data_IF_916918312386
#
_entry.id   IF_916918312386
#
_cell.length_a   1.000
_cell.length_b   1.000
_cell.length_c   1.000
_cell.angle_alpha   90.00
_cell.angle_beta   90.00
_cell.angle_gamma   90.00
#
_symmetry.space_group_name_H-M   'P 1'
#
loop_
_entity.id
_entity.type
_entity.pdbx_description
1 polymer ?
#
# COMPACT_ATOMS: atom_id res chain seq x y z
N UNK A 1 -8.46 31.02 -7.69
CA UNK A 1 -9.27 32.62 -7.61
C UNK A 1 -10.39 32.53 -6.22
N UNK A 2 -10.05 33.21 -5.45
CA UNK A 2 -11.34 33.12 -4.22
C UNK A 2 -12.62 34.37 -4.41
N UNK A 3 -13.05 34.37 -3.69
CA UNK A 3 -14.47 34.95 -3.68
C UNK A 3 -15.08 34.88 -2.61
N UNK A 4 -15.22 36.54 -1.39
CA UNK A 4 -16.08 36.68 -0.45
C UNK A 4 -17.51 36.78 -0.82
N UNK A 5 -18.13 36.06 -0.03
CA UNK A 5 -19.39 35.98 0.02
C UNK A 5 -20.27 36.12 1.38
N UNK A 6 -21.41 36.78 1.29
CA UNK A 6 -22.47 36.99 2.27
C UNK A 6 -22.84 35.40 2.43
N UNK A 7 -23.32 35.00 3.44
CA UNK A 7 -24.40 34.13 4.08
C UNK A 7 -25.43 34.94 4.18
N UNK A 8 -26.90 34.63 3.45
CA UNK A 8 -28.12 35.11 3.84
C UNK A 8 -29.18 34.40 4.39
N UNK A 9 -30.39 34.63 5.48
CA UNK A 9 -31.23 34.30 5.25
C UNK A 9 -32.60 34.16 4.91
N UNK A 10 -33.26 32.97 4.50
CA UNK A 10 -34.26 33.02 3.68
C UNK A 10 -35.38 32.63 4.31
N UNK A 11 -36.42 32.67 4.38
CA UNK A 11 -37.60 32.03 4.93
C UNK A 11 -37.30 31.75 6.75
N UNK A 12 -36.90 31.90 7.23
CA UNK A 12 -36.50 32.19 8.75
C UNK A 12 -35.68 31.00 9.05
N UNK A 13 -35.62 30.01 8.17
CA UNK A 13 -34.72 28.54 8.35
C UNK A 13 -33.48 28.27 7.20
N UNK A 14 -33.72 29.25 5.85
CA UNK A 14 -32.56 28.33 5.53
C UNK A 14 -31.32 29.10 4.77
N UNK A 15 -30.15 29.17 4.96
CA UNK A 15 -29.36 30.33 4.55
C UNK A 15 -28.92 29.72 3.30
N UNK A 16 -28.55 30.58 2.56
CA UNK A 16 -28.02 30.83 1.08
C UNK A 16 -27.06 31.56 1.01
N UNK A 17 -25.94 31.00 -0.36
CA UNK A 17 -24.65 31.73 -0.75
C UNK A 17 -24.67 31.87 -1.85
N UNK A 18 -24.52 33.24 -2.57
CA UNK A 18 -24.67 32.99 -4.04
C UNK A 18 -23.12 32.31 -4.95
N UNK A 19 -23.83 31.47 -5.32
CA UNK A 19 -22.26 31.43 -6.16
C UNK A 19 -21.58 31.95 -7.43
N UNK A 20 -20.22 32.20 -8.08
CA UNK A 20 -19.98 32.91 -8.98
C UNK A 20 -19.82 32.36 -10.12
N UNK A 21 -20.80 32.86 -10.90
CA UNK A 21 -21.62 32.31 -12.51
C UNK A 21 -20.70 31.63 -13.10
N UNK A 22 -18.92 32.53 -13.49
CA UNK A 22 -18.24 31.70 -13.91
C UNK A 22 -17.17 29.93 -13.28
N UNK A 23 -17.85 30.24 -11.72
CA UNK A 23 -17.39 28.99 -11.30
C UNK A 23 -18.40 27.84 -11.88
N UNK A 24 -19.70 27.99 -11.38
CA UNK A 24 -20.99 27.32 -12.27
C UNK A 24 -20.67 26.77 -13.66
N UNK A 25 -20.63 27.91 -14.70
CA UNK A 25 -20.19 27.56 -16.00
C UNK A 25 -18.88 26.73 -16.28
N UNK A 26 -18.21 26.50 -15.53
CA UNK A 26 -16.83 26.33 -15.47
C UNK A 26 -16.54 24.51 -14.99
N UNK A 27 -17.85 24.81 -13.94
CA UNK A 27 -18.18 23.34 -13.68
C UNK A 27 -19.47 22.71 -14.74
N UNK A 28 -20.04 22.86 -15.87
CA UNK A 28 -21.03 22.71 -16.68
C UNK A 28 -22.42 23.02 -15.85
N UNK A 29 -22.79 23.16 -14.65
CA UNK A 29 -23.95 23.48 -13.89
C UNK A 29 -24.42 24.80 -14.59
N UNK A 30 -26.19 24.17 -14.84
CA UNK A 30 -26.78 25.47 -14.85
C UNK A 30 -28.25 25.32 -13.97
N UNK A 31 -28.77 25.72 -14.53
CA UNK A 31 -30.33 26.05 -13.57
C UNK A 31 -31.23 24.72 -13.26
N UNK A 32 -31.87 24.36 -12.02
CA UNK A 32 -31.89 23.03 -11.80
C UNK A 32 -30.53 22.01 -11.46
N UNK A 33 -29.44 22.13 -12.00
CA UNK A 33 -28.48 20.93 -11.53
C UNK A 33 -28.66 20.46 -10.06
N UNK A 34 -28.00 19.57 -9.89
CA UNK A 34 -27.98 18.93 -8.54
C UNK A 34 -26.61 19.29 -7.97
N UNK A 35 -26.41 19.35 -6.77
CA UNK A 35 -25.37 19.34 -6.03
C UNK A 35 -25.18 18.48 -4.87
N UNK A 36 -24.17 18.05 -4.66
CA UNK A 36 -24.38 17.58 -3.24
C UNK A 36 -23.75 18.60 -2.51
N UNK A 37 -23.99 18.84 -1.12
CA UNK A 37 -23.71 19.71 0.37
C UNK A 37 -22.95 18.86 0.77
N UNK A 38 -22.16 18.70 1.39
CA UNK A 38 -21.78 18.22 2.60
C UNK A 38 -20.36 18.92 3.55
N UNK A 39 -20.05 18.89 4.93
CA UNK A 39 -19.38 19.30 6.08
C UNK A 39 -17.86 18.29 5.68
N UNK A 40 -17.07 19.29 5.91
CA UNK A 40 -15.44 19.06 5.73
C UNK A 40 -14.78 19.51 6.89
N UNK A 41 -14.55 19.03 7.88
CA UNK A 41 -14.35 19.53 9.21
C UNK A 41 -14.97 21.03 9.51
N UNK A 42 -14.26 22.20 9.21
CA UNK A 42 -14.72 23.18 9.47
C UNK A 42 -15.21 23.68 7.81
N UNK A 43 -15.00 23.31 6.73
CA UNK A 43 -15.50 23.97 5.29
C UNK A 43 -17.12 23.44 5.46
N UNK A 44 -17.55 23.90 4.83
CA UNK A 44 -19.25 23.68 3.85
C UNK A 44 -18.41 23.46 1.84
N UNK A 45 -18.48 22.20 1.48
CA UNK A 45 -18.04 21.95 0.67
C UNK A 45 -19.23 21.43 -0.45
N UNK A 46 -19.69 22.32 -2.03
CA UNK A 46 -20.26 22.45 -2.98
C UNK A 46 -20.04 21.14 -4.25
N UNK A 47 -19.92 20.23 -4.40
CA UNK A 47 -19.90 19.05 -5.71
C UNK A 47 -20.93 19.03 -6.68
N UNK A 48 -20.52 18.78 -7.84
CA UNK A 48 -21.47 18.45 -8.81
C UNK A 48 -22.07 17.18 -8.53
N UNK A 49 -23.46 16.82 -8.81
CA UNK A 49 -23.68 15.69 -8.52
C UNK A 49 -24.28 15.50 -10.03
N UNK A 50 -22.54 14.67 -10.59
CA UNK A 50 -22.75 14.74 -12.25
C UNK A 50 -22.84 12.96 -12.19
N UNK A 51 -24.33 12.39 -12.92
CA UNK A 51 -24.56 11.33 -13.13
C UNK A 51 -23.08 10.40 -14.16
N UNK A 52 -22.93 11.51 -14.46
CA UNK A 52 -20.90 10.61 -15.55
C UNK A 52 -19.74 10.23 -14.29
N UNK A 53 -19.84 10.70 -12.84
CA UNK A 53 -19.52 10.64 -11.90
C UNK A 53 -19.59 8.98 -11.27
N UNK A 54 -20.65 8.49 -11.36
CA UNK A 54 -20.85 7.27 -11.21
C UNK A 54 -20.29 6.31 -12.65
N UNK A 55 -19.56 7.16 -13.79
CA UNK A 55 -19.75 6.69 -14.84
C UNK A 55 -18.11 6.14 -15.02
N UNK A 56 -17.80 5.12 -15.66
CA UNK A 56 -16.41 4.66 -15.76
C UNK A 56 -15.45 5.35 -16.15
N UNK A 57 -14.55 5.76 -15.28
CA UNK A 57 -13.48 6.49 -15.92
C UNK A 57 -12.42 5.53 -16.65
N UNK A 58 -12.41 5.97 -17.84
CA UNK A 58 -11.80 5.34 -19.28
C UNK A 58 -10.20 5.84 -19.58
N UNK A 59 -9.40 5.22 -19.84
CA UNK A 59 -8.22 5.50 -20.52
C UNK A 59 -7.90 4.56 -21.57
N UNK A 60 -7.12 5.23 -23.03
CA UNK A 60 -6.80 4.46 -23.65
C UNK A 60 -5.24 4.82 -23.94
N UNK A 61 -4.23 3.66 -23.61
CA UNK A 61 -2.74 3.48 -23.68
C UNK A 61 -2.75 2.87 -25.39
N UNK A 62 -2.31 3.99 -26.11
CA UNK A 62 -1.39 3.72 -27.58
C UNK A 62 -0.13 2.87 -27.26
N UNK A 63 0.01 2.11 -27.51
CA UNK A 63 1.72 1.32 -27.98
C UNK A 63 1.77 1.10 -29.22
N UNK A 64 3.10 0.84 -29.43
CA UNK A 64 3.57 0.45 -30.87
C UNK A 64 4.52 -0.97 -30.54
N UNK A 65 5.29 -1.38 -31.82
CA UNK A 65 6.02 -2.29 -31.66
C UNK A 65 7.27 -2.38 -30.88
N UNK A 66 7.61 -1.36 -30.86
CA UNK A 66 8.90 -0.84 -30.08
C UNK A 66 8.25 -0.18 -28.27
N UNK A 67 7.55 -0.62 -27.94
CA UNK A 67 7.14 -0.41 -26.70
C UNK A 67 7.19 -1.70 -25.35
N UNK A 68 8.42 -1.48 -25.33
CA UNK A 68 8.55 -2.85 -24.07
C UNK A 68 7.49 -4.15 -23.18
N UNK A 69 7.33 -4.62 -22.96
CA UNK A 69 6.46 -4.90 -21.93
C UNK A 69 6.44 -4.59 -20.72
N UNK A 70 7.69 -3.96 -20.26
CA UNK A 70 7.88 -3.29 -18.66
C UNK A 70 7.29 -1.88 -18.71
N UNK A 71 7.77 -1.17 -20.01
CA UNK A 71 7.13 0.20 -19.71
C UNK A 71 5.13 0.10 -20.08
N UNK A 72 4.95 -0.54 -20.65
CA UNK A 72 3.53 -1.08 -21.11
C UNK A 72 2.91 -1.71 -19.55
N UNK A 73 3.37 -2.20 -18.58
CA UNK A 73 2.98 -2.53 -17.26
C UNK A 73 3.29 -1.31 -16.62
N UNK A 74 4.06 -0.76 -16.70
CA UNK A 74 4.26 0.76 -15.85
C UNK A 74 3.12 1.45 -16.48
N UNK A 75 3.01 1.69 -17.46
CA UNK A 75 1.40 2.71 -18.13
C UNK A 75 0.37 2.24 -17.27
N UNK A 76 -0.57 0.79 -17.58
CA UNK A 76 -1.20 -0.21 -17.07
C UNK A 76 -1.49 0.10 -15.20
N UNK A 77 -0.51 0.30 -14.65
CA UNK A 77 -0.06 0.16 -13.01
C UNK A 77 -0.56 1.58 -12.72
N UNK A 78 0.37 2.83 -13.66
CA UNK A 78 -0.12 3.92 -13.24
C UNK A 78 -1.89 4.92 -13.49
N UNK A 79 -2.33 3.79 -14.50
CA UNK A 79 -3.63 4.06 -14.73
C UNK A 79 -4.84 3.28 -13.61
N UNK A 80 -3.99 2.77 -13.42
CA UNK A 80 -5.04 1.74 -12.44
C UNK A 80 -5.20 2.31 -11.05
N UNK A 81 -3.63 2.80 -10.56
CA UNK A 81 -3.50 3.81 -9.63
C UNK A 81 -3.83 4.86 -9.25
N UNK A 82 -4.20 5.94 -10.66
CA UNK A 82 -5.23 7.20 -10.69
C UNK A 82 -6.70 7.17 -10.89
N UNK A 83 -7.01 5.80 -11.13
CA UNK A 83 -8.43 5.71 -10.45
C UNK A 83 -9.01 5.24 -11.68
N UNK A 84 -8.46 5.02 -13.08
CA UNK A 84 -9.56 4.44 -14.28
C UNK A 84 -9.84 3.27 -14.03
N UNK A 85 -11.15 3.16 -13.93
CA UNK A 85 -12.09 1.64 -14.27
C UNK A 85 -12.25 1.28 -15.34
N UNK A 86 -11.60 1.91 -16.54
CA UNK A 86 -11.70 0.77 -17.99
C UNK A 86 -10.33 1.19 -18.66
N UNK A 87 -9.30 0.60 -18.88
CA UNK A 87 -8.08 0.43 -19.55
C UNK A 87 -8.18 -0.28 -20.90
N UNK A 88 -8.11 0.56 -22.09
CA UNK A 88 -7.54 -0.03 -22.95
C UNK A 88 -6.57 -0.16 -23.37
N UNK A 89 -5.74 -1.10 -24.05
CA UNK A 89 -4.37 -1.05 -24.29
C UNK A 89 -4.65 -1.62 -25.90
N UNK A 90 -4.47 -0.23 -26.87
CA UNK A 90 -4.37 -0.55 -28.35
C UNK A 90 -2.98 -0.50 -29.30
N UNK A 91 -2.96 -1.00 -30.04
CA UNK A 91 -1.84 -0.66 -31.45
C UNK A 91 -2.45 -0.47 -32.45
N UNK A 92 -2.44 0.56 -33.11
CA UNK A 92 -3.39 1.05 -33.78
C UNK A 92 -2.55 0.22 -35.34
N UNK A 93 -1.43 -0.24 -35.61
CA UNK A 93 -1.01 -0.66 -36.76
C UNK A 93 -0.67 -2.31 -37.01
N UNK A 94 -0.44 -2.59 -36.13
CA UNK A 94 -0.40 -4.03 -35.40
C UNK A 94 -1.22 -4.76 -34.21
N UNK A 95 -0.84 -6.04 -34.41
CA UNK A 95 -1.06 -7.10 -33.36
C UNK A 95 -0.25 -6.55 -32.33
N UNK A 96 -1.23 -6.55 -30.79
CA UNK A 96 -0.56 -6.27 -29.71
C UNK A 96 0.92 -7.69 -29.81
N UNK A 97 1.84 -7.36 -29.31
CA UNK A 97 3.09 -8.14 -29.41
C UNK A 97 2.77 -9.69 -28.37
N UNK A 98 3.04 -10.80 -28.40
CA UNK A 98 3.17 -12.03 -27.71
C UNK A 98 3.50 -11.38 -25.95
N UNK A 99 4.93 -11.07 -26.18
CA UNK A 99 5.60 -10.56 -25.22
C UNK A 99 4.64 -9.51 -24.51
N UNK A 100 4.12 -8.07 -24.95
CA UNK A 100 3.17 -7.19 -24.08
C UNK A 100 2.12 -7.84 -24.01
N UNK A 101 1.06 -8.58 -24.27
CA UNK A 101 0.47 -9.33 -24.16
C UNK A 101 -0.10 -10.32 -22.72
N UNK A 102 1.26 -11.62 -22.67
CA UNK A 102 2.01 -12.23 -21.57
C UNK A 102 2.51 -11.13 -20.23
N UNK A 103 2.99 -9.90 -20.73
CA UNK A 103 3.19 -9.36 -19.76
C UNK A 103 1.72 -8.13 -18.82
N UNK A 104 0.98 -8.36 -19.50
CA UNK A 104 -0.42 -7.39 -18.71
C UNK A 104 -0.97 -8.52 -18.28
N UNK A 105 -1.46 -10.13 -18.65
CA UNK A 105 -2.23 -11.34 -18.35
C UNK A 105 -1.15 -11.00 -16.78
N UNK A 106 0.36 -11.56 -16.85
CA UNK A 106 0.64 -11.78 -15.93
C UNK A 106 0.17 -10.71 -14.69
N UNK A 107 0.85 -9.31 -14.94
CA UNK A 107 0.13 -8.56 -14.04
C UNK A 107 -0.74 -8.22 -13.46
N UNK A 108 -1.65 -8.62 -14.49
CA UNK A 108 -3.32 -8.88 -13.40
C UNK A 108 -3.32 -9.92 -12.81
N UNK A 109 -2.77 -10.69 -12.91
CA UNK A 109 -2.53 -12.49 -11.87
C UNK A 109 -2.31 -12.18 -10.59
N UNK A 110 -1.15 -11.37 -10.76
CA UNK A 110 0.06 -11.34 -9.55
C UNK A 110 -0.23 -9.81 -8.80
N UNK A 111 -0.41 -8.92 -9.43
CA UNK A 111 -0.22 -7.47 -9.14
C UNK A 111 -1.41 -6.27 -8.84
N UNK A 112 -2.28 -7.31 -9.45
CA UNK A 112 -3.71 -5.89 -9.62
C UNK A 112 -4.73 -6.41 -8.95
N UNK A 113 -5.47 -6.16 -7.82
CA UNK A 113 -6.47 -6.76 -7.25
C UNK A 113 -7.91 -6.49 -7.96
N UNK A 114 -8.54 -7.06 -8.21
CA UNK A 114 -10.30 -7.03 -8.21
C UNK A 114 -9.82 -5.92 -10.14
N UNK A 115 -9.24 -6.42 -10.55
CA UNK A 115 -9.04 -6.15 -12.35
C UNK A 115 -9.09 -7.32 -13.26
N UNK A 116 -9.74 -7.28 -13.99
CA UNK A 116 -10.30 -8.56 -15.06
C UNK A 116 -10.10 -7.94 -16.73
N UNK A 117 -9.93 -9.10 -17.25
CA UNK A 117 -9.45 -8.98 -18.71
C UNK A 117 -10.78 -9.01 -19.47
N UNK A 118 -11.39 -7.80 -19.90
CA UNK A 118 -12.89 -7.77 -20.47
C UNK A 118 -12.81 -8.07 -21.86
N UNK A 119 -11.53 -7.96 -22.34
CA UNK A 119 -11.11 -8.37 -24.41
C UNK A 119 -10.12 -8.34 -24.25
N UNK A 120 -9.85 -9.62 -25.38
CA UNK A 120 -8.59 -9.91 -25.54
C UNK A 120 -8.47 -9.97 -26.92
N UNK A 121 -8.27 -9.10 -27.85
CA UNK A 121 -8.94 -8.56 -29.66
C UNK A 121 -7.22 -8.53 -29.77
N UNK A 122 -6.82 -9.13 -31.33
CA UNK A 122 -5.48 -8.67 -31.89
C UNK A 122 -4.65 -7.82 -31.91
N UNK A 123 -5.60 -6.49 -31.54
CA UNK A 123 -4.97 -5.19 -31.63
C UNK A 123 -5.23 -4.36 -29.96
N UNK A 124 -6.24 -4.94 -29.65
CA UNK A 124 -6.58 -4.21 -28.61
C UNK A 124 -6.94 -5.39 -27.32
N UNK A 125 -6.05 -4.66 -25.72
CA UNK A 125 -6.99 -5.39 -24.64
C UNK A 125 -7.77 -4.32 -23.82
N UNK A 126 -8.62 -4.87 -23.12
CA UNK A 126 -9.83 -4.17 -22.67
C UNK A 126 -9.13 -4.88 -21.15
N UNK A 127 -9.12 -3.76 -19.84
CA UNK A 127 -9.06 -4.16 -18.40
C UNK A 127 -10.27 -3.45 -17.59
N UNK A 128 -11.00 -4.12 -17.22
CA UNK A 128 -12.40 -3.55 -15.96
C UNK A 128 -11.54 -4.04 -14.79
N UNK A 129 -11.50 -2.60 -13.85
CA UNK A 129 -11.84 -3.07 -12.46
C UNK A 129 -12.89 -3.51 -11.95
N UNK A 130 -13.19 -3.97 -11.33
CA UNK A 130 -14.59 -4.72 -11.09
C UNK A 130 -14.97 -5.01 -9.41
N UNK A 131 -14.21 -4.68 -8.01
CA UNK A 131 -14.15 -4.16 -7.00
C UNK A 131 -14.49 -2.76 -6.81
N UNK A 132 -15.86 -2.51 -6.40
CA UNK A 132 -15.98 -0.84 -6.07
C UNK A 132 -15.54 -0.76 -4.32
N UNK A 133 -15.23 0.66 -4.50
CA UNK A 133 -14.61 1.35 -3.57
C UNK A 133 -14.94 0.94 -1.68
N UNK A 134 -16.32 0.53 -1.74
CA UNK A 134 -17.13 0.23 -0.62
C UNK A 134 -16.56 -0.85 -0.03
N UNK A 135 -15.85 -2.30 -1.11
CA UNK A 135 -16.32 -3.73 -1.04
C UNK A 135 -15.12 -4.17 -0.15
N UNK A 136 -13.87 -3.33 0.35
CA UNK A 136 -12.91 -3.69 1.15
C UNK A 136 -11.83 -2.33 1.47
N UNK A 137 -12.78 -2.25 3.01
CA UNK A 137 -12.02 -0.81 3.74
C UNK A 137 -10.74 -0.37 3.23
N UNK A 138 -9.58 0.54 3.43
CA UNK A 138 -8.61 0.44 3.54
C UNK A 138 -7.56 -0.03 5.02
N UNK A 139 -8.82 0.00 5.69
CA UNK A 139 -8.45 -0.53 7.24
C UNK A 139 -8.20 -2.12 6.89
N UNK A 140 -9.12 -2.88 6.34
CA UNK A 140 -9.44 -4.17 6.10
C UNK A 140 -8.28 -4.46 5.54
N UNK A 141 -7.85 -3.91 4.37
CA UNK A 141 -6.98 -4.26 3.40
C UNK A 141 -5.25 -4.36 3.89
N UNK A 142 -5.67 -3.16 4.85
CA UNK A 142 -3.63 -3.13 5.36
C UNK A 142 -3.81 -4.24 6.32
N UNK A 143 -4.80 -4.64 7.19
CA UNK A 143 -5.39 -5.48 8.27
C UNK A 143 -4.44 -6.87 7.70
N UNK A 144 -5.13 -7.68 6.35
CA UNK A 144 -4.80 -8.40 5.26
C UNK A 144 -3.59 -8.43 5.23
N UNK A 145 -2.85 -7.23 4.56
CA UNK A 145 -1.42 -7.33 4.42
C UNK A 145 -0.61 -7.45 5.21
N UNK A 146 -0.66 -6.81 6.32
CA UNK A 146 -0.08 -6.53 7.75
C UNK A 146 0.55 -8.10 8.17
N UNK A 147 -0.94 -9.26 8.13
CA UNK A 147 -0.62 -10.93 8.42
C UNK A 147 0.01 -11.14 7.47
N UNK A 148 -0.16 -10.54 6.39
CA UNK A 148 0.63 -11.98 5.20
C UNK A 148 2.37 -11.44 5.25
N UNK A 149 2.55 -10.17 5.33
CA UNK A 149 3.73 -9.48 5.99
C UNK A 149 4.92 -10.26 6.99
N UNK A 150 3.48 -10.51 7.95
CA UNK A 150 4.07 -11.08 9.30
C UNK A 150 4.71 -12.46 9.37
N UNK A 151 3.64 -13.62 8.26
CA UNK A 151 3.85 -14.50 7.86
C UNK A 151 4.47 -15.12 7.00
N UNK A 152 5.15 -14.01 6.28
CA UNK A 152 6.43 -14.05 5.23
C UNK A 152 7.74 -14.13 6.34
N UNK A 153 7.45 -13.23 7.22
CA UNK A 153 8.85 -13.01 7.92
C UNK A 153 9.01 -14.31 8.89
N UNK A 154 7.86 -14.73 9.58
CA UNK A 154 8.19 -15.89 10.44
C UNK A 154 8.55 -16.96 9.32
N UNK A 155 8.08 -17.51 8.41
CA UNK A 155 8.18 -18.36 7.40
C UNK A 155 9.35 -18.49 6.89
N UNK A 156 10.11 -17.41 6.62
CA UNK A 156 11.45 -16.99 6.04
C UNK A 156 12.62 -17.20 7.29
N UNK A 157 12.44 -17.10 8.29
CA UNK A 157 12.94 -17.72 9.34
C UNK A 157 12.93 -19.56 9.95
N UNK A 158 12.02 -19.85 9.80
CA UNK A 158 11.75 -20.85 9.90
C UNK A 158 12.36 -21.68 8.60
N UNK A 159 12.65 -21.23 7.45
CA UNK A 159 13.09 -21.81 6.30
C UNK A 159 14.77 -21.71 6.40
N UNK A 160 15.09 -20.74 7.05
CA UNK A 160 16.59 -20.93 7.63
C UNK A 160 17.17 -21.68 8.37
N UNK A 161 16.11 -21.70 9.73
CA UNK A 161 16.48 -22.78 10.66
C UNK A 161 15.90 -24.08 10.74
N UNK A 162 14.92 -24.67 9.46
CA UNK A 162 14.69 -26.21 8.96
C UNK A 162 15.63 -26.59 8.11
N UNK A 163 16.37 -25.75 7.36
CA UNK A 163 17.08 -25.81 6.16
C UNK A 163 16.34 -26.05 5.36
N UNK A 164 15.01 -25.23 4.82
CA UNK A 164 14.03 -25.77 3.97
C UNK A 164 13.87 -24.65 2.65
N UNK A 165 13.93 -25.08 1.53
CA UNK A 165 14.70 -24.09 0.32
C UNK A 165 12.84 -24.45 -0.24
N UNK A 166 12.09 -25.51 0.48
CA UNK A 166 10.66 -25.21 -0.67
C UNK A 166 10.12 -24.16 0.11
N UNK A 167 10.13 -23.91 1.51
CA UNK A 167 9.33 -22.77 2.23
C UNK A 167 9.84 -20.91 1.65
N UNK A 168 11.25 -21.54 1.79
CA UNK A 168 12.00 -20.41 1.09
C UNK A 168 11.17 -20.04 -0.25
N UNK A 169 10.95 -20.62 -1.12
CA UNK A 169 10.53 -20.18 -2.20
C UNK A 169 8.82 -19.47 -2.20
N UNK A 170 8.48 -20.29 -1.97
CA UNK A 170 6.84 -19.81 -0.94
C UNK A 170 6.72 -18.76 -0.70
N UNK A 171 7.63 -18.22 0.21
CA UNK A 171 7.54 -16.74 0.94
C UNK A 171 7.82 -16.31 -0.46
N UNK A 172 9.08 -15.94 -0.90
CA UNK A 172 9.10 -15.38 -2.17
C UNK A 172 8.10 -14.96 -3.26
N UNK A 173 7.27 -15.89 -3.58
CA UNK A 173 6.22 -15.71 -4.24
C UNK A 173 4.80 -15.20 -3.60
N UNK A 174 4.64 -15.05 -2.24
CA UNK A 174 4.12 -14.86 -1.34
C UNK A 174 3.91 -13.00 -1.53
N UNK A 175 5.15 -12.21 -1.91
CA UNK A 175 5.73 -10.83 -1.92
C UNK A 175 4.35 -10.18 -2.99
N UNK A 176 4.11 -11.30 -3.89
CA UNK A 176 3.17 -10.97 -5.29
C UNK A 176 1.57 -10.57 -4.15
N UNK A 177 1.40 -11.22 -3.09
CA UNK A 177 0.44 -11.05 -2.75
C UNK A 177 0.25 -9.37 -2.18
N UNK A 178 1.52 -9.29 -0.98
CA UNK A 178 1.62 -8.08 -0.58
C UNK A 178 1.54 -6.65 -1.47
N UNK A 179 2.38 -6.76 -2.85
CA UNK A 179 1.93 -6.33 -3.66
C UNK A 179 0.54 -5.45 -4.40
N UNK A 180 -0.20 -6.73 -4.17
CA UNK A 180 -1.17 -6.58 -4.88
C UNK A 180 -2.76 -5.79 -3.55
N UNK A 181 -2.00 -5.85 -2.23
CA UNK A 181 -2.94 -5.05 -1.31
C UNK A 181 -1.95 -3.76 -1.23
N UNK A 182 -1.27 -3.48 -1.41
CA UNK A 182 -0.50 -2.10 -1.80
C UNK A 182 -0.71 -1.37 -2.98
N UNK A 183 -1.33 -2.03 -3.56
CA UNK A 183 -1.38 -1.37 -4.67
C UNK A 183 -2.90 -0.88 -5.02
N UNK A 184 -3.55 -1.86 -4.83
CA UNK A 184 -4.95 -1.16 -3.87
C UNK A 184 -5.68 -0.41 -3.01
N UNK A 185 -4.34 -0.01 -1.98
CA UNK A 185 -4.60 0.51 -0.64
C UNK A 185 -4.35 1.90 -1.44
N UNK A 186 -3.16 1.95 -2.15
CA UNK A 186 -2.68 3.39 -2.90
C UNK A 186 -3.46 4.07 -4.51
N UNK A 187 -4.40 3.04 -4.74
CA UNK A 187 -5.31 3.27 -5.51
C UNK A 187 -6.70 4.10 -5.07
N UNK A 188 -7.01 3.81 -4.09
CA UNK A 188 -7.93 3.97 -3.26
C UNK A 188 -7.77 5.36 -2.36
N UNK A 189 -6.45 5.48 -1.61
CA UNK A 189 -6.07 6.51 -1.03
C UNK A 189 -5.99 7.83 -2.03
N UNK A 190 -5.34 7.33 -3.35
CA UNK A 190 -5.27 8.20 -4.40
C UNK A 190 -6.73 8.92 -4.83
N UNK A 191 -7.67 8.41 -4.74
CA UNK A 191 -9.20 8.50 -5.37
C UNK A 191 -9.85 8.91 -3.94
N UNK A 192 -9.22 8.95 -2.50
CA UNK A 192 -9.85 9.80 -1.56
C UNK A 192 -9.27 11.08 -1.10
N UNK A 193 -8.16 11.59 -1.81
CA UNK A 193 -7.74 12.75 -1.41
C UNK A 193 -8.81 13.77 -2.64
N UNK A 194 -8.92 13.00 -3.55
CA UNK A 194 -9.60 14.16 -4.87
C UNK A 194 -11.44 13.83 -4.29
N UNK A 195 -12.10 13.07 -4.04
CA UNK A 195 -13.41 12.82 -3.62
C UNK A 195 -13.64 12.28 -2.27
N UNK A 196 -14.16 13.50 -1.94
CA UNK A 196 -14.66 13.09 -0.32
C UNK A 196 -15.99 11.88 0.32
N UNK A 197 -16.28 11.93 -1.41
CA UNK A 197 -17.67 10.53 -0.95
C UNK A 197 -16.55 9.16 -0.67
N UNK A 198 -15.59 9.00 -1.83
CA UNK A 198 -14.82 7.90 -1.70
C UNK A 198 -13.89 7.88 -0.29
N UNK A 199 -13.61 8.79 -0.05
CA UNK A 199 -12.89 9.12 1.47
C UNK A 199 -13.53 8.52 2.33
N UNK A 200 -14.87 8.35 2.67
CA UNK A 200 -15.59 8.16 3.38
C UNK A 200 -16.05 6.32 3.19
N UNK A 201 -16.29 6.00 1.94
CA UNK A 201 -16.82 5.24 1.86
C UNK A 201 -15.78 3.96 2.03
N UNK A 202 -14.21 4.75 1.96
CA UNK A 202 -12.80 3.49 2.08
C UNK A 202 -12.61 3.48 4.18
N UNK A 203 -13.52 4.26 4.66
CA UNK A 203 -13.55 4.27 6.56
C UNK A 203 -12.58 5.00 6.63
N UNK A 204 -12.09 6.34 6.09
CA UNK A 204 -11.51 7.65 6.51
C UNK A 204 -12.38 8.92 6.54
N UNK A 205 -11.33 9.53 7.44
CA UNK A 205 -12.12 10.88 7.83
C UNK A 205 -11.70 12.04 7.39
N UNK A 206 -10.35 12.02 6.90
CA UNK A 206 -9.83 13.50 6.66
C UNK A 206 -8.42 13.06 5.37
N UNK A 207 -8.64 13.95 3.99
CA UNK A 207 -7.50 13.67 3.18
C UNK A 207 -6.36 13.83 3.49
N UNK A 208 -5.53 14.18 5.18
CA UNK A 208 -4.83 13.86 5.65
C UNK A 208 -4.40 12.64 6.62
N UNK A 209 -5.37 11.75 6.90
CA UNK A 209 -5.28 10.46 7.08
C UNK A 209 -4.46 9.73 5.77
N UNK A 210 -4.83 10.28 4.43
CA UNK A 210 -4.41 9.34 3.51
C UNK A 210 -3.26 9.43 3.25
N UNK A 211 -2.39 10.41 3.60
CA UNK A 211 -0.81 10.37 3.70
C UNK A 211 0.11 9.65 4.74
N UNK A 212 -0.70 9.73 6.04
CA UNK A 212 -0.09 8.39 7.09
C UNK A 212 -0.75 7.03 6.46
N UNK A 213 -1.53 6.88 5.87
CA UNK A 213 -2.02 5.35 5.37
C UNK A 213 -1.14 4.88 4.10
N UNK A 214 -0.81 5.89 3.45
CA UNK A 214 0.15 5.95 2.35
C UNK A 214 1.73 5.33 2.71
N UNK A 215 2.06 6.22 3.63
CA UNK A 215 3.36 5.65 4.40
C UNK A 215 3.40 3.93 5.46
N UNK A 216 2.52 4.07 5.62
CA UNK A 216 2.28 2.60 6.61
C UNK A 216 2.50 1.40 5.64
N UNK A 217 1.62 1.35 4.13
CA UNK A 217 0.96 0.68 3.44
C UNK A 217 2.91 0.59 2.61
N UNK A 218 3.66 1.71 2.77
CA UNK A 218 5.02 1.64 2.06
C UNK A 218 5.96 0.74 3.21
N UNK A 219 5.71 0.66 4.06
CA UNK A 219 6.53 0.57 5.57
C UNK A 219 6.16 -1.23 5.61
N UNK A 220 5.08 -2.12 5.53
CA UNK A 220 4.57 -2.88 5.14
C UNK A 220 5.09 -3.25 3.88
N UNK A 221 4.89 -2.96 2.54
CA UNK A 221 5.49 -3.37 1.23
C UNK A 221 6.74 -4.05 1.70
N UNK A 222 7.57 -3.14 1.91
CA UNK A 222 9.40 -3.26 2.28
C UNK A 222 9.92 -4.23 3.19
N UNK A 223 8.61 -4.36 4.54
CA UNK A 223 9.21 -5.32 5.55
C UNK A 223 8.51 -6.68 4.84
N UNK A 224 8.05 -7.16 3.86
CA UNK A 224 7.40 -7.88 3.29
C UNK A 224 8.78 -8.22 2.45
N UNK A 225 9.36 -7.31 1.22
CA UNK A 225 10.51 -7.14 0.58
C UNK A 225 11.33 -7.72 1.67
N UNK A 226 11.91 -7.57 2.55
CA UNK A 226 12.87 -7.69 3.69
C UNK A 226 12.64 -9.20 3.87
N UNK A 227 11.43 -9.54 3.96
CA UNK A 227 10.88 -11.04 4.62
C UNK A 227 11.53 -12.07 3.45
N UNK A 228 11.22 -11.57 1.72
CA UNK A 228 11.20 -11.94 1.23
C UNK A 228 12.91 -12.30 0.50
N UNK A 229 13.93 -11.40 0.84
CA UNK A 229 15.14 -10.96 1.19
C UNK A 229 15.64 -12.34 1.73
N UNK A 230 15.25 -12.46 3.05
CA UNK A 230 15.67 -12.92 4.09
C UNK A 230 15.74 -14.77 3.61
N UNK A 231 14.28 -15.09 2.84
CA UNK A 231 14.20 -16.39 2.48
C UNK A 231 15.00 -16.38 1.05
N UNK A 232 15.34 -15.57 -0.12
CA UNK A 232 16.28 -15.55 -0.17
C UNK A 232 17.82 -16.02 -0.42
N UNK A 233 18.04 -15.14 0.62
CA UNK A 233 19.81 -15.23 0.91
C UNK A 233 19.76 -16.56 1.99
N UNK A 234 18.82 -17.39 2.41
CA UNK A 234 18.68 -18.67 3.24
C UNK A 234 19.07 -19.92 1.97
N UNK A 235 18.22 -19.37 0.46
CA UNK A 235 19.07 -20.39 -0.70
C UNK A 235 19.95 -20.50 -1.27
N UNK A 236 20.74 -19.48 -0.72
CA UNK A 236 22.49 -19.29 -1.18
C UNK A 236 23.39 -19.91 0.06
N UNK A 237 22.68 -20.59 1.11
CA UNK A 237 23.52 -20.96 2.29
C UNK A 237 23.31 -22.66 2.36
N UNK A 238 24.76 -22.62 3.36
CA UNK A 238 24.68 -24.11 3.99
C UNK A 238 23.81 -24.08 5.22
N UNK A 239 22.62 -24.06 5.86
CA UNK A 239 21.89 -23.50 7.07
C UNK A 239 22.65 -24.50 8.24
N UNK A 240 22.55 -26.05 7.53
CA UNK A 240 23.52 -26.97 8.60
C UNK A 240 24.43 -26.96 9.03
N UNK A 241 25.51 -26.33 8.17
CA UNK A 241 27.01 -25.73 9.11
C UNK A 241 27.03 -24.76 10.18
N UNK A 242 25.64 -24.09 10.48
CA UNK A 242 26.01 -23.72 11.75
C UNK A 242 25.68 -23.70 12.58
N UNK A 243 26.02 -23.46 13.99
CA UNK A 243 25.85 -23.66 15.57
C UNK A 243 24.16 -23.65 15.84
N UNK A 244 23.62 -24.33 16.27
CA UNK A 244 22.24 -24.20 16.92
C UNK A 244 22.61 -23.14 17.76
N UNK A 245 23.07 -22.54 18.32
CA UNK A 245 23.46 -21.37 19.43
C UNK A 245 23.21 -20.09 18.20
N UNK A 246 24.09 -19.93 17.10
CA UNK A 246 24.10 -18.69 16.22
C UNK A 246 22.90 -18.68 15.54
N UNK A 247 21.82 -20.00 15.38
CA UNK A 247 20.92 -19.93 14.75
C UNK A 247 19.57 -19.30 15.84
N UNK A 248 19.86 -19.48 17.26
CA UNK A 248 18.84 -19.51 18.47
C UNK A 248 19.55 -17.78 18.42
N UNK A 249 20.35 -17.39 18.11
CA UNK A 249 20.17 -16.25 18.51
C UNK A 249 19.95 -14.91 17.24
N UNK A 250 19.80 -15.56 16.25
CA UNK A 250 19.44 -14.49 14.78
C UNK A 250 17.94 -15.32 15.18
N UNK A 251 17.32 -15.80 15.49
CA UNK A 251 16.11 -16.42 16.10
C UNK A 251 14.98 -15.10 17.03
N UNK A 252 15.96 -14.98 17.71
CA UNK A 252 15.70 -14.36 19.28
C UNK A 252 15.73 -12.86 18.65
N UNK A 253 16.64 -12.44 17.76
CA UNK A 253 16.73 -10.83 17.13
C UNK A 253 15.39 -10.95 16.48
N UNK A 254 15.33 -11.83 15.33
CA UNK A 254 13.64 -11.81 14.75
C UNK A 254 12.34 -12.11 15.13
N UNK A 255 12.74 -12.64 16.43
CA UNK A 255 11.46 -12.34 17.18
C UNK A 255 10.78 -11.69 17.64
N UNK A 256 12.11 -10.62 18.38
CA UNK A 256 12.20 -9.11 19.02
C UNK A 256 11.71 -8.16 17.70
N UNK A 257 12.50 -8.37 16.25
CA UNK A 257 12.23 -7.18 15.31
C UNK A 257 10.30 -7.58 15.08
N UNK A 258 9.84 -8.64 14.67
CA UNK A 258 8.47 -9.06 14.63
C UNK A 258 7.98 -8.48 15.39
N UNK A 259 8.17 -8.83 16.73
CA UNK A 259 6.84 -8.02 17.74
C UNK A 259 6.87 -6.42 17.56
N UNK A 260 8.10 -5.58 17.62
CA UNK A 260 7.95 -4.03 17.23
C UNK A 260 7.02 -3.95 16.17
N UNK A 261 6.99 -4.58 15.07
CA UNK A 261 6.17 -4.78 13.81
C UNK A 261 4.87 -4.94 14.02
N UNK A 262 4.55 -5.74 14.29
CA UNK A 262 2.78 -6.56 15.37
C UNK A 262 2.50 -5.11 16.39
N UNK A 263 3.15 -4.97 17.18
CA UNK A 263 2.67 -3.91 18.35
C UNK A 263 2.11 -2.64 17.38
N UNK A 264 3.06 -2.34 16.49
CA UNK A 264 2.75 -1.37 16.01
C UNK A 264 1.65 -1.32 14.85
N UNK A 265 1.38 -1.84 14.50
CA UNK A 265 -0.03 -2.41 13.71
C UNK A 265 -0.86 -2.76 14.38
N UNK A 266 -1.07 -3.29 15.83
CA UNK A 266 -1.77 -3.08 16.49
C UNK A 266 -2.41 -1.87 17.10
N UNK A 267 -0.92 -1.26 17.55
CA UNK A 267 -1.50 0.34 17.93
C UNK A 267 -2.10 1.00 16.94
N UNK A 268 -1.68 0.94 15.69
CA UNK A 268 -2.75 1.57 14.48
C UNK A 268 -4.66 1.24 14.88
N UNK A 269 -4.02 0.19 14.82
CA UNK A 269 -5.77 -0.63 14.93
C UNK A 269 -6.88 -0.31 16.08
N UNK A 270 -5.95 -0.16 17.50
CA UNK A 270 -6.72 0.44 18.07
C UNK A 270 -6.44 2.18 18.89
N UNK A 271 -6.01 2.45 17.99
CA UNK A 271 -5.90 4.05 17.31
C UNK A 271 -5.35 4.65 19.06
N UNK A 272 -4.50 3.92 19.33
CA UNK A 272 -3.66 3.91 20.95
C UNK A 272 -2.05 4.69 20.93
N UNK A 273 -2.08 5.89 21.01
CA UNK A 273 -0.71 6.34 21.02
C UNK A 273 0.44 6.58 22.09
N UNK A 274 0.05 5.78 23.36
CA UNK A 274 0.93 5.11 24.33
C UNK A 274 1.56 3.82 23.90
N UNK A 275 0.79 2.63 23.27
CA UNK A 275 0.98 1.60 22.62
C UNK A 275 2.52 2.22 21.80
N UNK A 276 1.82 3.38 20.78
CA UNK A 276 2.45 3.29 19.56
C UNK A 276 4.25 4.02 20.16
N UNK A 277 4.09 4.78 21.08
CA UNK A 277 5.04 5.20 22.12
C UNK A 277 6.43 4.32 22.68
N UNK A 278 5.28 3.11 23.00
CA UNK A 278 6.41 2.09 23.74
C UNK A 278 7.04 1.12 22.53
N UNK A 279 6.87 1.58 21.40
CA UNK A 279 7.03 0.92 20.41
C UNK A 279 8.95 0.90 20.34
N UNK A 280 9.18 2.35 20.12
CA UNK A 280 10.32 2.64 20.20
C UNK A 280 11.58 1.85 20.86
N UNK A 281 11.14 1.71 22.58
CA UNK A 281 12.38 1.48 23.31
C UNK A 281 12.74 -0.28 23.07
N UNK A 282 11.50 -0.86 22.38
CA UNK A 282 12.17 -2.36 21.99
C UNK A 282 12.47 -2.45 20.98
N UNK A 283 12.34 -0.84 19.21
CA UNK A 283 13.05 -1.27 18.23
C UNK A 283 14.60 -1.19 18.83
N UNK A 284 14.71 -0.15 19.97
CA UNK A 284 16.56 -0.01 19.91
C UNK A 284 16.99 -0.75 20.48
N UNK A 285 15.63 -1.94 21.42
CA UNK A 285 17.01 -3.20 21.93
C UNK A 285 16.99 -4.00 20.64
N UNK A 286 15.97 -4.16 19.80
CA UNK A 286 16.69 -4.97 18.68
C UNK A 286 17.55 -4.91 17.94
N UNK A 287 17.91 -3.12 18.13
CA UNK A 287 19.02 -2.80 17.19
C UNK A 287 20.47 -2.97 18.22
N UNK A 288 20.26 -3.12 19.29
CA UNK A 288 21.87 -3.87 20.18
C UNK A 288 21.71 -4.89 19.87
N UNK A 289 20.60 -6.03 19.57
CA UNK A 289 20.60 -7.38 19.39
C UNK A 289 21.51 -7.16 18.22
N UNK A 290 21.23 -6.69 17.21
CA UNK A 290 22.26 -6.52 15.88
C UNK A 290 23.60 -6.74 15.71
N UNK A 291 24.10 -5.88 17.09
CA UNK A 291 25.55 -5.73 17.20
C UNK A 291 26.37 -6.99 17.53
N UNK A 292 25.54 -7.66 18.79
CA UNK A 292 25.88 -8.95 19.08
C UNK A 292 26.20 -10.00 18.42
N UNK A 293 24.83 -10.23 17.75
CA UNK A 293 24.74 -11.58 16.82
C UNK A 293 25.71 -11.15 15.28
N UNK A 294 25.82 -9.69 14.73
CA UNK A 294 26.90 -10.02 13.93
C UNK A 294 28.40 -10.16 13.67
N UNK A 295 28.54 -9.26 15.55
CA UNK A 295 29.66 -10.26 15.59
C UNK A 295 30.32 -11.60 15.94
N UNK A 296 29.30 -12.38 16.25
CA UNK A 296 29.19 -13.58 16.67
C UNK A 296 29.06 -14.58 15.20
N UNK A 297 28.36 -13.79 13.95
CA UNK A 297 28.57 -14.24 13.00
C UNK A 297 29.83 -14.42 11.96
N UNK A 298 30.36 -12.81 12.30
CA UNK A 298 31.75 -13.03 12.58
C UNK A 298 32.76 -13.52 12.81
N UNK A 299 32.85 -14.02 13.72
CA UNK A 299 33.56 -15.15 14.65
C UNK A 299 33.36 -16.55 14.43
N UNK A 300 31.59 -17.34 14.15
CA UNK A 300 31.66 -18.27 14.47
C UNK A 300 31.10 -19.17 13.32
N UNK A 301 30.52 -17.97 11.82
CA UNK A 301 29.91 -18.84 11.11
C UNK A 301 31.09 -19.45 10.03
N UNK A 302 30.88 -20.23 9.22
CA UNK A 302 31.79 -20.45 7.67
C UNK A 302 31.86 -18.90 6.78
N UNK A 303 32.85 -18.74 6.50
CA UNK A 303 33.33 -17.91 5.93
C UNK A 303 32.43 -17.18 4.77
N UNK A 304 32.13 -18.63 3.78
CA UNK A 304 31.02 -18.30 2.58
C UNK A 304 29.98 -17.87 2.97
N UNK A 305 29.37 -18.06 4.45
CA UNK A 305 28.06 -17.78 4.81
C UNK A 305 27.93 -16.36 5.08
N UNK A 306 28.92 -15.72 5.29
CA UNK A 306 29.13 -14.18 6.12
C UNK A 306 28.56 -13.48 5.61
N UNK A 307 28.09 -13.62 4.44
CA UNK A 307 27.54 -12.43 3.13
C UNK A 307 26.17 -12.69 3.42
N UNK A 308 25.70 -13.78 3.41
CA UNK A 308 24.26 -14.00 3.30
C UNK A 308 23.85 -13.72 5.07
N UNK A 309 24.54 -14.37 5.68
CA UNK A 309 23.87 -14.30 6.95
C UNK A 309 24.02 -12.64 7.48
N UNK A 310 24.59 -11.59 6.85
CA UNK A 310 24.78 -10.34 6.95
C UNK A 310 23.31 -10.09 6.46
N UNK A 311 23.12 -9.78 5.17
CA UNK A 311 22.11 -9.67 4.72
C UNK A 311 21.09 -9.92 5.09
N UNK A 312 20.91 -11.40 5.85
CA UNK A 312 19.59 -11.59 6.72
C UNK A 312 19.58 -10.86 7.54
N UNK A 313 20.61 -10.48 8.79
CA UNK A 313 20.68 -9.62 10.31
C UNK A 313 20.06 -8.76 9.62
N UNK A 314 20.47 -8.03 8.60
CA UNK A 314 20.29 -6.57 8.12
C UNK A 314 18.66 -6.06 7.85
N UNK A 315 17.91 -7.26 7.12
CA UNK A 315 16.56 -7.18 6.69
C UNK A 315 15.62 -7.86 7.87
N UNK A 316 16.45 -8.43 8.96
CA UNK A 316 15.61 -8.19 10.35
C UNK A 316 15.67 -7.51 11.30
N UNK A 317 16.72 -7.05 11.30
CA UNK A 317 17.02 -5.27 11.75
C UNK A 317 15.88 -4.47 11.20
N UNK A 318 15.80 -3.71 9.38
CA UNK A 318 14.75 -3.27 8.97
C UNK A 318 13.48 -4.02 9.05
N UNK A 319 13.12 -4.93 9.37
CA UNK A 319 11.33 -5.10 9.96
C UNK A 319 11.03 -4.98 10.92
N UNK A 320 12.13 -4.35 12.30
CA UNK A 320 12.15 -3.63 13.49
C UNK A 320 11.61 -1.68 13.12
N UNK A 321 12.68 -1.14 12.38
CA UNK A 321 12.85 0.14 11.58
C UNK A 321 11.21 0.43 11.14
N UNK A 322 10.80 -0.56 10.18
CA UNK A 322 9.41 -0.25 10.30
C UNK A 322 8.29 -0.27 10.58
N UNK A 323 8.58 -1.17 11.71
CA UNK A 323 7.94 -1.41 12.60
C UNK A 323 7.69 0.34 13.81
N UNK A 324 8.71 0.94 13.75
CA UNK A 324 9.01 1.98 14.69
C UNK A 324 8.48 3.51 13.49
N UNK A 325 8.37 3.19 12.46
CA UNK A 325 8.33 4.13 11.16
C UNK A 325 6.41 4.06 11.62
N UNK A 326 5.95 2.74 11.84
CA UNK A 326 4.65 2.67 11.19
C UNK A 326 3.99 3.51 12.67
N UNK A 327 5.05 3.27 14.02
CA UNK A 327 4.28 3.85 15.37
C UNK A 327 4.66 5.20 15.31
N UNK A 328 5.64 5.99 14.50
CA UNK A 328 5.64 7.47 14.43
C UNK A 328 4.40 7.61 13.44
N UNK A 329 4.07 7.09 12.55
CA UNK A 329 2.83 7.62 12.06
C UNK A 329 1.43 7.41 12.95
N UNK A 330 1.30 6.28 13.12
CA UNK A 330 0.63 6.32 14.60
C UNK A 330 0.49 8.03 15.46
N UNK A 331 1.23 7.88 16.50
CA UNK A 331 1.27 9.15 16.84
C UNK A 331 1.05 10.03 16.15
N UNK A 332 1.45 11.08 15.14
CA UNK A 332 1.19 11.80 14.48
C UNK A 332 -0.59 11.46 14.11
N UNK A 333 -1.11 10.46 13.67
CA UNK A 333 -2.34 10.57 13.67
C UNK A 333 -3.36 10.94 14.97
N UNK A 334 -2.52 9.88 15.81
CA UNK A 334 -3.72 10.18 17.18
C UNK A 334 -3.23 11.30 18.00
N UNK A 335 -2.42 11.98 17.93
CA UNK A 335 -1.71 13.09 18.95
C UNK A 335 -3.00 14.42 19.12
N UNK A 336 -4.00 14.27 18.26
CA UNK A 336 -5.03 14.89 18.52
C UNK A 336 -5.98 14.53 19.54
N UNK A 337 -6.49 13.90 19.89
CA UNK A 337 -7.00 12.90 20.34
C UNK A 337 -6.65 12.72 22.09
N UNK A 338 -5.23 12.91 22.19
CA UNK A 338 -4.05 12.59 22.92
C UNK A 338 -4.25 13.96 24.07
N UNK A 339 -4.19 15.35 23.35
CA UNK A 339 -4.21 16.91 24.05
C UNK A 339 -5.57 17.21 23.80
N UNK A 340 -6.47 16.61 23.74
CA UNK A 340 -7.88 17.13 23.38
C UNK A 340 -8.41 17.93 22.80
N UNK A 341 -8.24 18.00 21.78
CA UNK A 341 -7.98 19.14 20.40
C UNK A 341 -9.72 18.73 20.00
#
# INVERSE_FOLDING_TARGET
MEEIRRIQLTGGSTYIVSLPKRWVEALGLDKGSRVLIYRDGKNLCIQPLSEEEAGQRKILIEISSETTPESLVRRVVAAYLVGYNVIQVRNPERRIATTQRYAIKDLIRKKLLGIELLSDLPQELTLQVLVGHGELSVKDALRRMSVIAASMHRDAIAALMNDDPELAREVIEMDDEVDRFGLYIIRLLKMAVSDGRVLREIGLSSPRECLGYRLITKSIERMADHAANIAQNSLTMTPMNLSRELLGEIKAMSDSALRVFEEAIEALFKWDYASADGVFEKAEETRQMEAVVVQKVIKHAPTEDVPALRLIIESIRRTAEYGSDIAEIVLNLTIGEEIGD
#
